data_IF_057994430012
#
_entry.id   IF_057994430012
#
_cell.length_a   1.000
_cell.length_b   1.000
_cell.length_c   1.000
_cell.angle_alpha   90.00
_cell.angle_beta   90.00
_cell.angle_gamma   90.00
#
_symmetry.space_group_name_H-M   'P 1'
#
loop_
_entity.id
_entity.type
_entity.pdbx_description
1 polymer ?
#
# COMPACT_ATOMS: atom_id res chain seq x y z
N UNK A 1 10.39 3.69 -36.11
CA UNK A 1 9.91 4.06 -33.96
C UNK A 1 9.11 3.31 -33.79
N UNK A 2 9.58 2.21 -33.22
CA UNK A 2 8.66 1.06 -32.65
C UNK A 2 8.42 1.25 -30.94
N UNK A 3 8.67 2.12 -30.29
CA UNK A 3 8.37 2.52 -28.81
C UNK A 3 7.44 3.08 -28.18
N UNK A 4 6.49 3.58 -28.86
CA UNK A 4 4.91 3.80 -28.07
C UNK A 4 4.65 3.09 -27.85
N UNK A 5 5.16 2.37 -26.17
CA UNK A 5 4.83 1.68 -25.24
C UNK A 5 3.21 1.77 -24.94
N UNK A 6 2.04 0.81 -24.74
CA UNK A 6 1.19 0.50 -24.01
C UNK A 6 0.89 1.28 -22.94
N UNK A 7 0.40 2.70 -23.20
CA UNK A 7 -0.33 3.86 -22.57
C UNK A 7 -1.80 2.84 -21.88
N UNK A 8 -1.74 1.94 -21.36
CA UNK A 8 -2.87 1.64 -20.12
C UNK A 8 -3.94 2.95 -20.01
N UNK A 9 -5.08 3.63 -20.24
CA UNK A 9 -5.48 5.09 -19.37
C UNK A 9 -6.21 4.36 -17.79
N UNK A 10 -5.72 5.16 -17.03
CA UNK A 10 -6.07 5.04 -15.49
C UNK A 10 -6.96 6.17 -15.57
N UNK A 11 -7.84 6.44 -14.80
CA UNK A 11 -8.16 7.09 -14.50
C UNK A 11 -8.94 7.14 -12.63
N UNK A 12 -8.73 8.17 -12.20
CA UNK A 12 -8.63 8.47 -10.63
C UNK A 12 -10.06 9.40 -10.27
N UNK A 13 -10.94 8.80 -9.72
CA UNK A 13 -12.15 9.13 -9.19
C UNK A 13 -12.56 9.19 -7.58
N UNK A 14 -12.63 10.47 -6.98
CA UNK A 14 -12.65 11.15 -5.60
C UNK A 14 -14.35 11.06 -5.20
N UNK A 15 -14.38 10.52 -4.23
CA UNK A 15 -15.66 10.11 -3.01
C UNK A 15 -15.64 10.26 -1.92
N UNK A 16 -16.47 10.94 -1.16
CA UNK A 16 -16.87 11.48 0.50
C UNK A 16 -17.62 10.80 0.62
N UNK A 17 -17.88 10.67 2.00
CA UNK A 17 -19.18 9.83 2.76
C UNK A 17 -20.24 10.96 2.72
N UNK A 18 -21.98 10.45 2.63
CA UNK A 18 -22.90 10.84 2.78
C UNK A 18 -23.85 10.51 3.64
N UNK A 19 -24.19 10.43 4.80
CA UNK A 19 -25.01 10.27 6.14
C UNK A 19 -26.22 9.88 5.65
N UNK A 20 -26.79 11.08 4.84
CA UNK A 20 -28.24 10.50 4.22
C UNK A 20 -28.16 9.44 2.73
N UNK A 21 -27.09 8.92 2.73
CA UNK A 21 -27.25 8.04 1.28
C UNK A 21 -27.05 7.03 2.03
N UNK A 22 -25.94 6.68 3.18
CA UNK A 22 -25.71 5.66 3.55
C UNK A 22 -27.25 5.26 4.44
N UNK A 23 -28.23 5.95 4.74
CA UNK A 23 -29.27 6.09 5.60
C UNK A 23 -29.94 5.53 4.48
N UNK A 24 -30.21 5.91 3.37
CA UNK A 24 -31.30 5.58 1.95
C UNK A 24 -30.43 4.14 1.98
N UNK A 25 -29.71 3.75 1.49
CA UNK A 25 -28.66 2.73 1.53
C UNK A 25 -29.57 1.68 2.08
N UNK A 26 -29.72 1.51 3.58
CA UNK A 26 -29.99 0.78 4.75
C UNK A 26 -31.61 0.56 4.32
N UNK A 27 -32.22 1.59 4.38
CA UNK A 27 -34.33 1.37 4.44
C UNK A 27 -33.91 0.63 2.72
N UNK A 28 -33.25 0.71 1.72
CA UNK A 28 -33.58 0.27 0.43
C UNK A 28 -33.26 -1.63 0.62
N UNK A 29 -32.27 -2.04 1.45
CA UNK A 29 -31.40 -3.20 1.77
C UNK A 29 -32.68 -3.49 2.62
N UNK A 30 -33.33 -2.62 3.58
CA UNK A 30 -34.40 -3.86 4.50
C UNK A 30 -35.54 -4.03 3.91
N UNK A 31 -35.97 -2.95 2.88
CA UNK A 31 -37.29 -2.94 2.09
C UNK A 31 -37.19 -4.13 1.03
N UNK A 32 -36.10 -4.46 0.86
CA UNK A 32 -36.03 -5.52 -0.67
C UNK A 32 -35.39 -6.66 -0.10
N UNK A 33 -35.38 -7.18 1.15
CA UNK A 33 -35.10 -8.35 2.15
C UNK A 33 -33.28 -8.88 1.75
N UNK A 34 -32.86 -7.73 1.32
CA UNK A 34 -31.19 -7.83 1.14
C UNK A 34 -30.48 -8.20 -0.59
N UNK A 35 -31.53 -8.30 -1.08
CA UNK A 35 -31.82 -8.37 -2.65
C UNK A 35 -30.38 -7.47 -3.32
N UNK A 36 -30.58 -6.47 -2.84
CA UNK A 36 -30.01 -4.94 -3.24
C UNK A 36 -28.25 -5.35 -2.85
N UNK A 37 -27.60 -6.10 -1.80
CA UNK A 37 -26.61 -6.33 -1.18
C UNK A 37 -25.71 -7.35 -1.82
N UNK A 38 -26.26 -8.55 -2.71
CA UNK A 38 -26.16 -9.39 -3.24
C UNK A 38 -26.03 -8.50 -5.12
N UNK A 39 -26.44 -7.52 -5.79
CA UNK A 39 -26.50 -6.64 -6.89
C UNK A 39 -24.97 -5.83 -6.41
N UNK A 40 -25.03 -5.11 -4.95
CA UNK A 40 -23.89 -4.55 -4.97
C UNK A 40 -22.83 -5.31 -4.57
N UNK A 41 -22.73 -6.34 -4.15
CA UNK A 41 -21.43 -7.30 -3.83
C UNK A 41 -20.92 -7.49 -5.19
N UNK A 42 -21.69 -7.82 -6.46
CA UNK A 42 -21.13 -8.16 -7.54
C UNK A 42 -21.01 -7.15 -8.56
N UNK A 43 -21.63 -5.69 -8.35
CA UNK A 43 -21.40 -4.90 -8.86
C UNK A 43 -20.95 -3.44 -7.84
N UNK A 44 -20.03 -3.59 -7.34
CA UNK A 44 -19.28 -3.09 -6.52
C UNK A 44 -19.98 -1.21 -6.74
N UNK A 45 -19.56 -0.65 -7.94
CA UNK A 45 -19.95 0.50 -8.17
C UNK A 45 -21.16 1.03 -8.03
N UNK A 46 -22.34 0.39 -7.90
CA UNK A 46 -23.60 0.81 -8.10
C UNK A 46 -23.41 1.13 -6.06
N UNK A 47 -23.16 0.13 -5.37
CA UNK A 47 -22.78 0.52 -3.80
C UNK A 47 -22.35 2.05 -3.41
N UNK A 48 -20.93 2.30 -4.55
CA UNK A 48 -20.55 3.38 -4.24
C UNK A 48 -21.10 4.69 -4.34
N UNK A 49 -21.81 4.49 -5.83
CA UNK A 49 -22.49 5.78 -6.30
C UNK A 49 -23.95 5.93 -5.19
N UNK A 50 -24.26 5.18 -5.06
CA UNK A 50 -25.45 5.00 -4.50
C UNK A 50 -25.12 5.50 -3.03
N UNK A 51 -24.15 5.21 -2.19
CA UNK A 51 -23.67 5.74 -0.70
C UNK A 51 -22.87 6.60 -1.00
N UNK A 52 -21.60 6.96 -1.68
CA UNK A 52 -20.90 8.02 -1.73
C UNK A 52 -21.37 9.01 -2.55
N UNK A 53 -20.56 10.34 -2.55
CA UNK A 53 -21.01 11.62 -3.23
C UNK A 53 -19.38 12.15 -4.10
N UNK A 54 -19.52 11.95 -5.21
CA UNK A 54 -18.22 12.79 -6.09
C UNK A 54 -17.81 13.89 -5.33
N UNK A 55 -16.57 14.16 -4.79
CA UNK A 55 -15.71 15.22 -3.99
C UNK A 55 -14.36 15.14 -5.06
N UNK A 56 -13.69 16.62 -5.05
CA UNK A 56 -12.24 16.30 -5.34
C UNK A 56 -11.18 15.32 -4.64
N UNK A 57 -10.23 14.88 -5.01
CA UNK A 57 -9.30 14.24 -4.48
C UNK A 57 -8.49 14.85 -3.38
N UNK A 58 -8.31 16.02 -3.57
CA UNK A 58 -7.59 16.49 -2.21
C UNK A 58 -8.40 16.10 -1.03
N UNK A 59 -9.50 15.45 -0.62
CA UNK A 59 -10.41 15.43 -0.17
C UNK A 59 -11.18 14.27 0.32
N UNK A 60 -11.13 13.48 -0.99
CA UNK A 60 -11.68 11.98 -1.09
C UNK A 60 -11.22 11.29 -0.27
N UNK A 61 -12.10 10.60 0.83
CA UNK A 61 -12.22 9.75 1.50
C UNK A 61 -12.03 8.21 1.03
N UNK A 62 -12.73 7.63 -0.15
CA UNK A 62 -12.65 6.78 -1.56
C UNK A 62 -12.18 7.06 -2.29
N UNK A 63 -11.13 6.62 -2.44
CA UNK A 63 -10.79 6.76 -4.37
C UNK A 63 -11.51 5.01 -5.37
N UNK A 64 -12.07 5.73 -6.71
CA UNK A 64 -12.51 4.77 -7.46
C UNK A 64 -11.15 4.76 -8.83
N UNK A 65 -10.58 3.82 -8.75
CA UNK A 65 -9.71 3.51 -9.82
C UNK A 65 -10.00 2.76 -10.85
N UNK A 66 -10.37 3.45 -12.41
CA UNK A 66 -10.54 2.99 -13.64
C UNK A 66 -9.54 2.51 -14.71
N UNK A 67 -9.46 1.73 -14.50
CA UNK A 67 -8.05 0.91 -15.20
C UNK A 67 -9.17 0.31 -16.91
N UNK A 68 -8.22 0.76 -17.93
CA UNK A 68 -9.10 0.29 -18.93
C UNK A 68 -7.79 -0.39 -20.18
N UNK A 69 -7.66 -1.67 -20.31
CA UNK A 69 -6.99 -2.56 -21.04
C UNK A 69 -6.96 -1.71 -22.13
N UNK A 70 -6.26 -2.02 -23.11
CA UNK A 70 -6.32 -1.68 -24.97
C UNK A 70 -6.68 -2.60 -25.44
N UNK A 71 -6.74 -3.87 -24.86
CA UNK A 71 -7.24 -5.66 -25.31
C UNK A 71 -8.93 -5.81 -25.23
N UNK A 72 -9.16 -5.13 -24.07
CA UNK A 72 -10.63 -5.34 -23.60
C UNK A 72 -10.79 -4.21 -23.31
N UNK A 73 -12.48 -3.42 -24.43
CA UNK A 73 -13.36 -2.33 -24.20
C UNK A 73 -13.88 -2.40 -22.98
N UNK A 74 -13.63 -3.29 -21.93
CA UNK A 74 -14.14 -2.85 -20.73
C UNK A 74 -13.50 -2.32 -19.53
N UNK A 75 -14.00 -1.27 -19.16
CA UNK A 75 -13.40 -0.65 -17.88
C UNK A 75 -13.21 -1.66 -16.28
N UNK A 76 -12.10 -2.17 -16.26
CA UNK A 76 -12.18 -2.55 -14.90
C UNK A 76 -11.96 -1.32 -13.43
N UNK A 77 -12.56 -2.05 -12.37
CA UNK A 77 -12.69 -0.99 -11.07
C UNK A 77 -12.77 -1.78 -10.00
N UNK A 78 -11.56 -0.46 -9.07
CA UNK A 78 -11.54 -0.96 -8.00
C UNK A 78 -11.37 0.30 -7.25
N UNK A 79 -11.62 -0.17 -5.86
CA UNK A 79 -11.86 0.95 -4.80
C UNK A 79 -11.19 0.70 -4.17
N UNK A 80 -10.47 2.17 -3.46
CA UNK A 80 -9.62 1.85 -2.14
C UNK A 80 -10.26 2.68 -1.02
N UNK A 81 -9.41 2.78 0.15
CA UNK A 81 -9.68 4.11 0.93
C UNK A 81 -8.43 4.45 0.93
N UNK A 82 -8.54 5.87 1.43
CA UNK A 82 -7.66 6.50 1.52
C UNK A 82 -7.20 6.86 3.38
N UNK A 83 -5.91 6.57 3.25
CA UNK A 83 -5.46 6.32 4.62
C UNK A 83 -4.87 8.21 4.71
N UNK A 84 -5.08 8.67 6.10
CA UNK A 84 -4.54 9.72 6.60
C UNK A 84 -4.07 9.84 8.14
N UNK A 85 -2.47 10.03 8.29
CA UNK A 85 -1.95 9.84 8.92
C UNK A 85 -1.19 10.92 9.19
N UNK A 86 -0.95 11.74 10.25
CA UNK A 86 -0.08 12.54 10.96
C UNK A 86 1.26 12.39 11.00
N UNK A 87 1.82 13.31 10.30
CA UNK A 87 3.19 13.11 10.19
C UNK A 87 3.73 14.35 12.21
N UNK A 88 3.87 13.29 12.90
CA UNK A 88 4.16 13.74 14.35
C UNK A 88 5.58 13.79 14.84
N UNK A 89 6.32 14.54 14.64
CA UNK A 89 7.15 15.11 15.39
C UNK A 89 7.67 14.28 17.40
N UNK A 90 6.93 13.56 17.40
CA UNK A 90 6.65 12.56 18.44
C UNK A 90 8.07 12.31 19.13
N UNK A 91 9.20 12.61 19.47
CA UNK A 91 9.79 11.78 20.46
C UNK A 91 11.01 12.43 20.49
N UNK A 92 11.08 14.13 20.98
CA UNK A 92 12.13 14.57 21.22
C UNK A 92 11.85 15.78 22.58
N UNK A 93 11.88 14.72 23.39
CA UNK A 93 12.26 15.83 24.97
C UNK A 93 14.02 15.52 25.15
N UNK A 94 14.56 16.67 24.95
CA UNK A 94 16.04 16.87 25.99
C UNK A 94 15.15 17.90 27.30
N UNK A 95 15.75 17.04 28.38
CA UNK A 95 16.17 17.37 29.54
C UNK A 95 16.52 19.33 29.44
N UNK A 96 16.28 20.21 30.55
CA UNK A 96 16.80 21.65 30.18
C UNK A 96 17.45 22.14 31.14
N UNK A 97 19.31 21.87 30.62
CA UNK A 97 20.12 22.88 31.29
C UNK A 97 21.48 22.41 30.28
N UNK A 98 22.32 23.56 29.79
CA UNK A 98 22.88 24.91 30.95
C UNK A 98 23.38 25.59 29.49
N UNK A 99 23.49 26.85 29.21
CA UNK A 99 24.14 27.66 28.96
C UNK A 99 24.77 28.39 27.76
N UNK A 100 24.02 29.23 27.22
CA UNK A 100 24.47 30.45 25.99
C UNK A 100 26.72 30.60 26.27
N UNK A 101 26.96 30.75 25.23
CA UNK A 101 27.86 31.59 25.26
C UNK A 101 28.39 31.76 24.01
N UNK A 102 28.39 32.66 22.55
CA UNK A 102 28.46 34.10 22.05
C UNK A 102 29.89 34.13 21.28
N UNK A 103 30.12 34.64 20.60
CA UNK A 103 31.27 35.10 19.48
C UNK A 103 31.68 34.84 18.43
N UNK A 104 31.20 35.59 17.44
CA UNK A 104 31.99 36.21 15.69
C UNK A 104 32.37 35.53 14.86
N UNK A 105 32.16 36.10 13.99
CA UNK A 105 33.08 36.84 12.53
C UNK A 105 33.77 35.55 11.55
N UNK A 106 33.40 35.81 10.05
CA UNK A 106 34.10 35.83 9.22
C UNK A 106 33.43 36.25 7.81
N UNK A 107 33.60 36.52 6.98
CA UNK A 107 33.31 36.79 5.63
C UNK A 107 34.44 36.63 4.61
N UNK A 108 34.33 35.79 3.25
CA UNK A 108 34.76 36.14 2.24
C UNK A 108 34.19 35.25 0.73
N UNK A 109 33.44 36.13 -0.06
CA UNK A 109 33.56 36.55 -1.44
C UNK A 109 33.84 35.13 -2.30
N UNK A 110 33.44 35.40 -3.78
CA UNK A 110 34.12 34.92 -4.77
C UNK A 110 33.29 34.34 -5.98
N UNK A 111 32.64 34.86 -7.14
CA UNK A 111 32.06 34.53 -7.70
C UNK A 111 31.38 33.80 -9.04
N UNK A 112 31.14 34.16 -10.27
CA UNK A 112 29.98 33.62 -10.90
C UNK A 112 29.91 33.40 -12.40
N UNK A 113 29.72 32.85 -13.30
CA UNK A 113 28.56 32.06 -13.55
C UNK A 113 28.33 30.85 -14.26
N UNK A 114 27.51 29.92 -14.59
CA UNK A 114 26.59 29.53 -15.46
C UNK A 114 26.80 27.95 -15.49
N UNK A 115 25.29 27.25 -15.90
CA UNK A 115 24.67 26.41 -16.71
C UNK A 115 25.04 25.00 -16.40
N UNK A 116 23.71 24.48 -15.33
CA UNK A 116 23.66 23.08 -15.00
C UNK A 116 22.00 23.36 -14.42
N UNK A 117 21.33 22.17 -14.94
CA UNK A 117 19.71 22.32 -14.39
C UNK A 117 19.85 21.32 -12.84
N UNK A 118 19.42 22.24 -12.28
CA UNK A 118 19.61 21.68 -10.64
C UNK A 118 18.00 21.61 -10.75
N UNK A 119 16.93 20.96 -11.76
CA UNK A 119 16.02 20.21 -10.75
C UNK A 119 16.18 19.12 -10.31
N UNK A 120 16.22 18.90 -9.12
CA UNK A 120 15.67 17.77 -8.12
C UNK A 120 15.38 18.69 -6.60
N UNK A 121 13.98 17.97 -6.39
CA UNK A 121 13.89 18.25 -5.13
C UNK A 121 14.06 19.25 -3.94
N UNK A 122 12.99 20.53 -4.93
CA UNK A 122 13.12 21.38 -3.31
C UNK A 122 12.03 20.54 -2.41
N UNK A 123 11.94 19.96 -1.69
CA UNK A 123 11.26 19.60 -0.51
C UNK A 123 11.96 20.26 0.57
N UNK A 124 13.65 20.80 0.93
CA UNK A 124 14.05 21.11 2.14
C UNK A 124 14.42 22.42 2.40
N UNK A 125 14.18 23.47 1.71
CA UNK A 125 14.03 24.81 1.52
C UNK A 125 12.43 25.84 1.22
N UNK A 126 11.84 25.51 2.66
CA UNK A 126 10.59 26.85 3.11
C UNK A 126 10.78 26.33 4.68
N UNK A 127 11.98 26.89 5.17
CA UNK A 127 11.97 27.07 6.36
C UNK A 127 11.37 28.65 6.01
N UNK A 128 10.64 29.43 6.14
CA UNK A 128 9.76 30.35 7.07
C UNK A 128 8.22 30.46 6.44
N UNK A 129 7.32 30.95 7.19
CA UNK A 129 6.42 30.89 7.26
C UNK A 129 5.39 30.62 6.00
N UNK A 130 5.11 29.04 6.82
CA UNK A 130 3.57 28.29 6.89
C UNK A 130 3.43 28.19 8.21
N UNK A 131 2.55 28.32 8.90
CA UNK A 131 1.73 28.13 10.39
C UNK A 131 1.85 26.53 10.79
N UNK A 132 2.48 26.91 11.74
CA UNK A 132 1.90 25.48 12.67
C UNK A 132 0.63 24.59 12.89
N UNK A 133 1.02 23.52 11.54
CA UNK A 133 -0.27 22.14 11.39
C UNK A 133 0.59 21.18 10.90
N UNK A 134 0.06 20.42 11.54
CA UNK A 134 0.40 19.00 11.21
C UNK A 134 0.35 18.85 9.55
N UNK A 135 1.72 18.61 9.44
CA UNK A 135 2.01 17.81 8.25
C UNK A 135 1.07 16.88 8.23
N UNK A 136 0.14 16.44 7.30
CA UNK A 136 -1.24 15.49 7.03
C UNK A 136 -0.13 14.80 5.48
N UNK A 137 0.06 13.23 6.37
CA UNK A 137 0.45 12.53 5.14
C UNK A 137 -1.30 11.70 4.53
N UNK A 138 -1.07 11.72 3.27
CA UNK A 138 -1.87 11.14 2.82
C UNK A 138 -2.02 10.75 1.45
N UNK A 139 -2.19 9.11 2.00
CA UNK A 139 -2.06 7.89 1.03
C UNK A 139 -3.31 6.53 0.63
N UNK A 140 -3.01 6.00 -0.26
CA UNK A 140 -3.77 4.91 -0.69
C UNK A 140 -2.55 3.64 -1.34
N UNK A 141 -3.18 2.66 -0.95
CA UNK A 141 -2.70 1.28 -1.35
C UNK A 141 -3.26 0.26 -2.22
N UNK A 142 -2.55 0.38 -3.65
CA UNK A 142 -2.71 -0.29 -5.14
C UNK A 142 -2.56 -1.15 -5.37
N UNK A 143 -2.76 -2.88 -4.99
CA UNK A 143 -2.04 -3.79 -5.83
C UNK A 143 -0.43 -3.81 -4.74
N UNK A 144 -0.04 -3.59 -4.12
CA UNK A 144 0.34 -3.16 -2.95
C UNK A 144 1.79 -2.51 -3.37
N UNK A 145 1.37 -1.33 -4.44
CA UNK A 145 2.47 -0.49 -4.67
C UNK A 145 1.46 0.74 -3.54
N UNK A 146 2.35 1.58 -2.94
CA UNK A 146 1.77 2.70 -2.53
C UNK A 146 1.77 4.36 -3.38
N UNK A 147 0.62 4.46 -3.27
CA UNK A 147 0.14 6.48 -4.05
C UNK A 147 0.04 7.43 -2.53
N UNK A 148 1.17 8.56 -2.51
CA UNK A 148 1.01 9.59 -2.16
C UNK A 148 0.61 11.00 -2.51
N UNK A 149 -0.30 11.67 -1.16
CA UNK A 149 -0.66 12.63 -2.22
C UNK A 149 0.20 14.05 -2.22
N UNK A 150 0.62 14.72 -3.49
CA UNK A 150 1.57 15.91 -3.59
C UNK A 150 0.37 17.09 -3.93
N UNK A 151 0.60 18.36 -2.63
CA UNK A 151 -0.74 19.24 -2.75
C UNK A 151 0.26 20.32 -3.77
N UNK A 152 1.20 20.01 -4.21
CA UNK A 152 1.75 20.96 -5.75
C UNK A 152 1.13 20.70 -6.77
N UNK A 153 0.89 19.21 -6.92
CA UNK A 153 0.23 18.52 -8.09
C UNK A 153 -1.27 18.47 -8.35
N UNK A 154 -1.62 18.67 -6.71
CA UNK A 154 -3.12 18.34 -6.39
C UNK A 154 -3.26 16.76 -7.26
N UNK A 155 -2.45 15.93 -6.78
CA UNK A 155 -2.41 14.66 -7.48
C UNK A 155 -1.82 13.36 -6.75
N UNK A 156 -2.15 12.40 -6.86
CA UNK A 156 -1.72 11.20 -6.38
C UNK A 156 -0.57 10.65 -7.26
N UNK A 157 0.65 10.32 -6.46
CA UNK A 157 1.87 10.14 -7.20
C UNK A 157 2.40 8.50 -6.87
N UNK A 158 2.95 7.51 -7.44
CA UNK A 158 3.46 6.54 -7.02
C UNK A 158 4.92 6.57 -6.59
N UNK A 159 5.15 5.74 -5.18
CA UNK A 159 6.15 6.64 -4.63
C UNK A 159 7.50 6.02 -4.83
N UNK A 160 7.46 4.78 -5.99
CA UNK A 160 8.34 4.21 -6.32
C UNK A 160 8.99 5.14 -7.70
N UNK A 161 8.25 6.20 -8.19
CA UNK A 161 8.35 6.98 -8.92
C UNK A 161 9.54 8.18 -8.32
N UNK A 162 9.63 8.83 -7.17
CA UNK A 162 9.72 9.78 -6.75
C UNK A 162 11.31 8.95 -6.75
N UNK A 163 11.59 8.07 -6.58
CA UNK A 163 13.17 7.90 -7.03
C UNK A 163 13.63 7.53 -8.37
N UNK A 164 12.84 7.78 -9.51
CA UNK A 164 13.21 7.62 -10.89
C UNK A 164 14.52 8.72 -11.40
N UNK A 165 15.49 8.19 -11.91
CA UNK A 165 16.75 9.70 -11.94
C UNK A 165 18.13 9.63 -11.35
N UNK A 166 17.71 8.67 -9.89
CA UNK A 166 19.12 8.43 -9.43
C UNK A 166 20.21 7.84 -10.24
N UNK A 167 21.21 8.71 -10.12
CA UNK A 167 22.57 8.24 -10.90
C UNK A 167 23.65 6.55 -9.57
N UNK A 168 24.07 5.93 -10.62
CA UNK A 168 24.92 5.26 -9.48
C UNK A 168 25.78 5.91 -8.55
N UNK A 169 26.08 7.04 -9.23
CA UNK A 169 26.91 8.14 -8.20
C UNK A 169 25.97 8.65 -6.37
N UNK A 170 25.05 9.06 -7.22
CA UNK A 170 24.13 9.11 -5.92
C UNK A 170 23.92 8.18 -4.78
N UNK A 171 24.20 6.76 -5.22
CA UNK A 171 24.32 5.53 -4.68
C UNK A 171 24.83 5.77 -3.83
N UNK A 172 26.29 5.48 -4.60
CA UNK A 172 27.50 5.34 -4.23
C UNK A 172 27.66 6.65 -2.84
N UNK A 173 27.88 7.84 -3.26
CA UNK A 173 27.54 8.66 -1.97
C UNK A 173 26.38 8.81 -1.04
N UNK A 174 25.97 7.60 -1.02
CA UNK A 174 24.61 7.18 -0.03
C UNK A 174 24.92 6.31 1.09
N UNK A 175 26.51 5.84 0.65
CA UNK A 175 27.02 4.43 1.51
C UNK A 175 27.30 5.32 2.72
N UNK A 176 27.18 6.09 3.37
CA UNK A 176 27.55 6.94 4.81
C UNK A 176 26.39 6.57 5.89
N UNK A 177 25.00 5.66 5.26
CA UNK A 177 23.78 5.29 6.05
C UNK A 177 23.37 6.35 6.11
N UNK A 178 21.54 6.28 6.38
CA UNK A 178 20.97 7.52 6.55
C UNK A 178 20.56 7.94 7.93
N UNK A 179 20.47 9.25 8.06
CA UNK A 179 20.45 9.38 9.33
C UNK A 179 18.74 9.30 10.03
N UNK A 180 19.21 9.48 11.46
CA UNK A 180 17.84 8.78 12.06
C UNK A 180 16.47 10.27 11.32
N UNK A 181 16.59 11.15 11.55
CA UNK A 181 15.70 12.37 10.75
C UNK A 181 15.13 12.17 9.61
N UNK A 182 16.35 11.59 8.60
CA UNK A 182 15.88 11.47 7.07
C UNK A 182 15.74 9.51 7.09
N UNK A 183 15.63 9.06 7.94
CA UNK A 183 14.71 7.40 7.98
C UNK A 183 13.39 7.66 8.81
N UNK A 184 13.61 8.30 9.80
CA UNK A 184 11.61 8.89 10.44
C UNK A 184 10.78 9.47 8.81
N UNK A 185 11.49 10.73 8.31
CA UNK A 185 10.36 10.74 6.83
C UNK A 185 10.91 9.99 5.66
N UNK A 186 11.54 9.08 5.40
CA UNK A 186 11.20 8.28 4.59
C UNK A 186 10.13 6.86 4.74
N UNK A 187 10.50 6.71 6.55
CA UNK A 187 9.25 5.62 7.26
C UNK A 187 7.71 5.75 6.85
N UNK A 188 7.82 7.30 7.34
CA UNK A 188 6.30 7.62 6.98
C UNK A 188 6.20 7.57 5.29
N UNK A 189 7.25 8.29 4.37
CA UNK A 189 6.54 7.53 2.84
C UNK A 189 6.74 6.55 2.63
N UNK A 190 7.49 5.64 2.91
CA UNK A 190 7.16 4.42 2.13
C UNK A 190 6.61 3.28 3.27
N UNK A 191 6.29 3.74 4.37
CA UNK A 191 6.00 2.30 5.29
C UNK A 191 6.70 1.73 6.10
N UNK A 192 6.60 0.52 6.46
CA UNK A 192 7.44 -0.24 6.97
C UNK A 192 7.59 -1.55 5.98
N UNK A 193 8.92 -2.14 5.89
CA UNK A 193 8.71 -3.15 4.80
C UNK A 193 8.41 -4.09 5.38
N UNK A 194 6.86 -4.82 5.39
CA UNK A 194 6.10 -5.47 5.84
C UNK A 194 5.22 -5.97 4.69
N UNK A 195 4.98 -7.43 4.15
CA UNK A 195 3.94 -7.96 3.38
C UNK A 195 3.32 -8.02 4.45
N UNK A 196 2.09 -7.36 4.50
CA UNK A 196 1.08 -7.88 5.09
C UNK A 196 -0.05 -8.41 4.29
N UNK A 197 -0.02 -10.02 3.98
CA UNK A 197 -1.26 -10.47 3.84
C UNK A 197 -2.57 -10.60 4.65
N UNK A 198 -3.37 -10.15 4.20
CA UNK A 198 -5.02 -10.24 5.13
C UNK A 198 -5.14 -11.76 5.28
N UNK A 199 -5.63 -12.47 6.09
CA UNK A 199 -6.33 -13.40 6.75
C UNK A 199 -7.22 -13.62 6.63
N UNK A 200 -8.70 -13.49 5.84
CA UNK A 200 -9.70 -13.17 5.53
C UNK A 200 -10.30 -14.89 6.95
N UNK A 201 -11.26 -14.15 7.61
CA UNK A 201 -12.23 -15.22 8.71
C UNK A 201 -13.14 -15.94 8.09
N UNK A 202 -12.91 -17.17 8.72
CA UNK A 202 -14.03 -18.32 8.30
C UNK A 202 -15.18 -17.97 7.46
N UNK A 203 -16.07 -16.71 8.55
CA UNK A 203 -17.70 -17.07 8.12
C UNK A 203 -17.24 -15.69 7.05
N UNK A 204 -16.17 -14.76 6.86
CA UNK A 204 -16.15 -13.91 5.84
C UNK A 204 -16.09 -14.84 4.40
N UNK A 205 -15.28 -15.59 4.37
CA UNK A 205 -14.78 -16.94 3.82
C UNK A 205 -15.93 -17.92 2.91
N UNK A 206 -17.30 -17.91 4.22
CA UNK A 206 -17.95 -18.86 3.54
C UNK A 206 -19.16 -17.88 3.13
N UNK A 207 -19.13 -16.82 3.92
CA UNK A 207 -20.36 -15.94 3.24
C UNK A 207 -19.21 -15.61 1.72
N UNK A 208 -17.86 -15.09 0.85
CA UNK A 208 -17.66 -14.74 0.08
C UNK A 208 -18.00 -16.21 -0.96
N UNK A 209 -17.70 -17.17 -0.71
CA UNK A 209 -18.22 -18.79 -1.19
C UNK A 209 -19.31 -18.83 -1.51
N UNK A 210 -20.27 -18.62 -0.80
CA UNK A 210 -21.55 -19.36 -0.62
C UNK A 210 -22.09 -18.04 -1.59
N UNK A 211 -21.50 -16.76 -1.76
CA UNK A 211 -22.79 -15.81 -2.72
C UNK A 211 -21.73 -16.09 -4.03
N UNK A 212 -20.78 -16.94 -4.17
CA UNK A 212 -20.53 -16.81 -5.75
C UNK A 212 -21.50 -17.58 -6.68
N UNK A 213 -21.43 -16.93 -7.77
CA UNK A 213 -23.14 -17.75 -8.74
C UNK A 213 -23.15 -18.79 -8.48
N UNK A 214 -22.47 -19.91 -8.62
CA UNK A 214 -22.43 -21.18 -9.22
C UNK A 214 -22.90 -21.87 -7.87
N UNK A 215 -22.65 -21.60 -6.13
CA UNK A 215 -23.39 -21.46 -5.47
C UNK A 215 -25.16 -20.98 -5.18
N UNK A 216 -24.88 -20.18 -5.84
CA UNK A 216 -26.76 -19.30 -6.06
C UNK A 216 -27.55 -20.27 -7.43
N UNK A 217 -27.07 -21.05 -7.84
CA UNK A 217 -27.29 -21.76 -8.50
C UNK A 217 -28.20 -23.36 -7.96
N UNK A 218 -26.64 -23.94 -7.40
CA UNK A 218 -27.13 -25.27 -6.72
C UNK A 218 -28.19 -24.74 -5.45
N UNK A 219 -28.13 -23.40 -4.57
CA UNK A 219 -29.29 -23.60 -3.71
C UNK A 219 -30.80 -23.42 -4.49
N UNK A 220 -30.46 -22.69 -6.09
CA UNK A 220 -32.14 -22.70 -6.71
C UNK A 220 -32.74 -23.91 -6.95
N UNK A 221 -31.37 -24.85 -7.39
CA UNK A 221 -31.74 -26.19 -8.22
C UNK A 221 -32.35 -27.30 -6.62
N UNK A 222 -31.47 -26.93 -5.56
CA UNK A 222 -32.25 -27.83 -4.51
C UNK A 222 -33.74 -27.46 -4.29
N UNK A 223 -33.61 -26.33 -4.59
CA UNK A 223 -35.14 -25.81 -4.15
C UNK A 223 -36.47 -26.61 -5.38
N UNK A 224 -35.93 -26.54 -6.39
CA UNK A 224 -36.88 -26.68 -7.27
C UNK A 224 -36.60 -28.66 -7.28
N UNK A 225 -36.06 -28.63 -6.72
CA UNK A 225 -36.09 -30.99 -6.64
C UNK A 225 -36.68 -30.63 -5.42
N UNK A 226 -36.78 -30.18 -4.49
CA UNK A 226 -37.61 -29.83 -3.01
C UNK A 226 -38.97 -29.64 -3.61
N UNK A 227 -39.21 -28.33 -4.40
CA UNK A 227 -40.73 -28.56 -4.85
C UNK A 227 -41.45 -29.31 -5.65
N UNK A 228 -40.48 -30.27 -6.59
CA UNK A 228 -41.14 -31.70 -7.32
C UNK A 228 -41.33 -32.72 -6.11
N UNK A 229 -40.98 -32.45 -4.97
CA UNK A 229 -40.85 -33.47 -4.17
C UNK A 229 -39.78 -34.61 -4.44
N UNK A 230 -38.87 -34.48 -4.98
CA UNK A 230 -37.57 -35.17 -5.17
C UNK A 230 -36.71 -35.38 -4.31
N UNK A 231 -36.81 -35.54 -2.42
CA UNK A 231 -35.91 -35.36 -1.34
C UNK A 231 -34.59 -36.12 -1.52
N UNK A 232 -34.69 -37.15 -2.16
CA UNK A 232 -33.08 -37.54 -1.84
C UNK A 232 -32.21 -36.99 -3.00
N UNK A 233 -32.40 -36.75 -4.16
CA UNK A 233 -32.00 -35.65 -4.92
C UNK A 233 -31.45 -34.34 -4.51
N UNK A 234 -32.30 -33.70 -4.09
CA UNK A 234 -32.21 -32.33 -3.10
C UNK A 234 -31.10 -32.97 -2.26
N UNK A 235 -31.11 -33.72 -1.06
CA UNK A 235 -30.55 -34.54 0.24
C UNK A 235 -28.69 -34.07 -0.07
N UNK A 236 -28.79 -35.23 -1.78
CA UNK A 236 -27.12 -36.00 -2.03
C UNK A 236 -26.59 -34.59 -2.46
N UNK A 237 -27.67 -33.79 -3.68
CA UNK A 237 -26.50 -32.19 -4.13
C UNK A 237 -26.25 -31.14 -2.80
N UNK A 238 -26.89 -31.16 -1.85
CA UNK A 238 -26.94 -30.61 -0.66
C UNK A 238 -25.41 -31.08 0.07
N UNK A 239 -25.33 -32.65 0.69
CA UNK A 239 -24.40 -32.76 0.81
C UNK A 239 -23.08 -32.88 0.01
N UNK A 240 -22.93 -32.83 -1.28
CA UNK A 240 -22.01 -33.12 -2.02
C UNK A 240 -21.39 -31.31 -2.03
N UNK A 241 -22.98 -30.39 -1.72
CA UNK A 241 -22.15 -29.12 -1.84
C UNK A 241 -21.60 -28.97 -0.54
N UNK A 242 -22.31 -29.08 0.75
CA UNK A 242 -21.50 -28.93 1.87
C UNK A 242 -20.30 -29.43 1.98
N UNK A 243 -19.88 -30.40 1.48
CA UNK A 243 -18.41 -31.08 1.71
C UNK A 243 -17.86 -30.46 1.19
N UNK A 244 -17.90 -29.82 -0.54
CA UNK A 244 -17.29 -29.06 -1.47
C UNK A 244 -17.07 -27.54 -1.17
N UNK A 245 -17.87 -26.89 -0.13
CA UNK A 245 -17.62 -25.94 0.68
C UNK A 245 -17.12 -25.45 1.68
N UNK A 246 -17.00 -26.48 2.46
CA UNK A 246 -16.03 -26.99 3.40
C UNK A 246 -14.60 -27.07 3.15
N UNK A 247 -14.38 -27.94 2.45
CA UNK A 247 -13.02 -28.31 1.67
C UNK A 247 -12.08 -26.97 0.87
N UNK A 248 -13.13 -26.27 0.50
CA UNK A 248 -12.65 -25.18 -0.53
C UNK A 248 -12.17 -24.45 0.96
N UNK A 249 -13.29 -23.84 1.63
CA UNK A 249 -12.60 -22.74 2.46
C UNK A 249 -11.40 -23.23 3.49
N UNK A 250 -11.61 -24.95 3.65
CA UNK A 250 -10.34 -25.26 4.56
C UNK A 250 -8.82 -25.09 3.98
N UNK A 251 -9.05 -25.50 2.02
CA UNK A 251 -7.74 -25.02 1.26
C UNK A 251 -7.34 -23.59 1.53
N UNK A 252 -8.30 -22.96 1.11
CA UNK A 252 -8.13 -21.52 0.85
C UNK A 252 -7.81 -20.58 1.93
N UNK A 253 -8.05 -20.96 3.20
CA UNK A 253 -7.51 -20.44 4.64
C UNK A 253 -6.23 -21.21 4.43
N UNK A 254 -5.67 -22.46 4.65
CA UNK A 254 -4.47 -22.98 4.79
C UNK A 254 -3.31 -22.57 3.57
N UNK A 255 -3.70 -22.28 2.46
CA UNK A 255 -2.62 -21.65 1.24
C UNK A 255 -2.56 -19.99 1.75
N UNK A 256 -3.50 -19.48 2.54
CA UNK A 256 -3.21 -18.03 2.84
C UNK A 256 -2.26 -18.38 4.09
N UNK A 257 -2.74 -18.96 4.86
CA UNK A 257 -1.65 -19.02 6.06
C UNK A 257 -0.41 -19.44 5.76
N UNK A 258 0.07 -20.38 4.90
CA UNK A 258 1.72 -20.66 4.26
C UNK A 258 1.89 -19.40 3.63
N UNK A 259 1.11 -18.76 2.93
CA UNK A 259 1.58 -17.38 2.10
C UNK A 259 2.07 -16.49 3.51
N UNK A 260 1.16 -16.54 4.47
CA UNK A 260 1.75 -15.42 5.29
C UNK A 260 2.95 -16.01 5.88
N UNK A 261 2.99 -16.92 6.21
CA UNK A 261 4.06 -17.72 7.40
C UNK A 261 5.31 -17.69 6.32
N UNK A 262 5.05 -18.09 5.33
CA UNK A 262 6.14 -17.77 4.10
C UNK A 262 7.05 -15.94 3.96
N UNK A 263 6.09 -15.12 4.02
CA UNK A 263 6.15 -13.51 4.07
C UNK A 263 7.00 -13.15 5.47
N UNK A 264 6.36 -13.66 6.35
CA UNK A 264 6.35 -13.26 8.12
C UNK A 264 7.82 -13.34 8.70
N UNK A 265 9.32 -13.30 7.59
CA UNK A 265 10.37 -13.93 8.01
C UNK A 265 10.84 -12.23 8.14
N UNK A 266 10.71 -11.76 9.84
CA UNK A 266 11.31 -10.59 10.53
C UNK A 266 12.29 -11.25 11.08
N UNK A 267 13.40 -10.40 10.26
CA UNK A 267 14.89 -10.78 10.78
C UNK A 267 15.50 -9.39 11.37
N UNK A 268 16.69 -9.81 11.72
CA UNK A 268 17.53 -8.71 12.53
C UNK A 268 18.51 -8.25 11.37
N UNK A 269 19.22 -7.18 11.35
CA UNK A 269 20.02 -7.05 10.25
C UNK A 269 20.85 -5.55 10.56
N UNK A 270 21.56 -5.85 10.36
CA UNK A 270 22.88 -4.84 11.03
C UNK A 270 22.58 -3.68 9.90
N UNK A 271 22.90 -2.44 10.27
CA UNK A 271 22.55 -0.82 9.51
C UNK A 271 23.63 -0.49 9.92
N UNK A 272 24.64 0.31 8.74
CA UNK A 272 25.45 1.85 9.35
C UNK A 272 25.21 3.05 9.24
N UNK A 273 24.83 3.80 10.42
CA UNK A 273 24.81 5.05 10.39
C UNK A 273 25.77 6.14 10.32
N UNK A 274 25.24 7.07 10.12
CA UNK A 274 26.25 8.05 9.95
C UNK A 274 26.93 8.10 11.35
N UNK A 275 28.48 8.16 10.43
CA UNK A 275 29.73 8.03 11.94
C UNK A 275 30.12 6.64 11.77
N UNK A 276 29.58 5.98 11.05
CA UNK A 276 30.22 4.27 11.22
C UNK A 276 30.05 3.33 12.28
N UNK A 277 29.04 4.05 12.96
CA UNK A 277 28.08 2.87 14.18
C UNK A 277 26.65 2.20 13.45
N UNK A 278 27.28 1.17 14.00
CA UNK A 278 26.49 -0.06 13.50
C UNK A 278 25.42 -0.64 14.38
N UNK A 279 24.52 -0.45 13.72
CA UNK A 279 22.66 -0.76 14.38
C UNK A 279 22.10 -1.76 14.39
N UNK A 280 21.76 -3.05 15.04
CA UNK A 280 20.94 -4.18 14.71
C UNK A 280 19.30 -3.88 15.02
N UNK A 281 18.59 -3.54 14.12
CA UNK A 281 17.04 -3.26 13.11
C UNK A 281 16.94 -4.43 12.88
N UNK A 282 15.18 -4.10 13.14
CA UNK A 282 14.54 -5.48 12.69
C UNK A 282 14.19 -5.23 11.26
N UNK A 283 14.29 -6.01 10.21
CA UNK A 283 13.87 -6.09 9.02
C UNK A 283 12.81 -5.35 8.25
N UNK A 284 11.42 -5.08 9.48
CA UNK A 284 10.46 -4.58 9.34
C UNK A 284 10.65 -3.07 9.32
N UNK A 285 11.77 -2.63 9.60
CA UNK A 285 11.82 -1.07 9.80
C UNK A 285 12.93 -0.37 8.73
N UNK A 286 13.49 -1.19 8.08
CA UNK A 286 13.78 -1.09 6.62
C UNK A 286 13.60 0.18 5.80
N UNK A 287 14.01 1.05 5.26
CA UNK A 287 13.93 1.97 4.24
C UNK A 287 14.61 2.14 3.51
N UNK A 288 14.38 2.62 1.89
CA UNK A 288 14.92 2.77 0.82
C UNK A 288 16.00 3.78 1.08
N UNK A 289 17.72 3.45 0.92
CA UNK A 289 18.72 3.88 1.19
C UNK A 289 19.47 3.65 2.56
N UNK A 290 19.11 3.13 3.59
CA UNK A 290 19.56 2.19 4.58
C UNK A 290 20.23 1.93 3.93
N UNK A 291 21.73 1.66 4.83
CA UNK A 291 23.23 0.77 4.15
C UNK A 291 23.13 -0.57 5.34
N UNK A 292 23.15 -1.39 4.92
CA UNK A 292 23.07 -3.19 5.36
C UNK A 292 24.49 -3.35 5.43
N UNK A 293 25.15 -3.68 6.42
CA UNK A 293 26.32 -4.66 6.53
C UNK A 293 26.09 -5.88 6.65
N UNK A 294 26.39 -6.54 6.09
CA UNK A 294 26.25 -8.17 5.33
C UNK A 294 27.15 -9.15 6.33
N UNK A 295 26.67 -10.21 7.23
CA UNK A 295 27.45 -10.81 8.15
C UNK A 295 28.45 -11.68 7.75
N UNK A 296 29.90 -11.71 7.54
CA UNK A 296 30.63 -12.74 7.03
C UNK A 296 29.96 -14.13 7.18
N UNK A 297 29.46 -14.39 8.29
CA UNK A 297 28.85 -16.05 8.45
C UNK A 297 27.66 -16.32 7.42
N UNK A 298 27.23 -15.22 6.65
CA UNK A 298 25.94 -15.64 5.56
C UNK A 298 24.98 -15.01 5.79
N UNK A 299 24.19 -14.91 5.34
CA UNK A 299 22.39 -14.22 5.65
C UNK A 299 21.51 -14.48 4.41
N UNK A 300 19.88 -14.60 4.65
CA UNK A 300 19.30 -13.92 3.84
C UNK A 300 19.04 -12.88 3.48
N UNK A 301 18.57 -12.47 2.69
CA UNK A 301 18.77 -11.06 2.30
C UNK A 301 17.44 -11.04 2.66
N UNK A 302 17.04 -9.60 2.92
CA UNK A 302 14.84 -8.90 3.58
C UNK A 302 14.74 -8.55 2.50
N UNK A 303 15.70 -7.40 1.29
CA UNK A 303 15.17 -6.93 0.80
C UNK A 303 15.75 -6.59 -0.73
N UNK A 304 15.51 -5.80 -1.52
CA UNK A 304 15.97 -5.60 -2.63
C UNK A 304 17.22 -4.71 -2.22
N UNK A 305 18.59 -5.21 -2.41
CA UNK A 305 19.54 -3.97 -2.55
C UNK A 305 20.80 -4.09 -3.23
N UNK A 306 21.48 -2.67 -3.73
CA UNK A 306 22.63 -2.49 -4.27
C UNK A 306 24.23 -2.73 -3.66
N UNK A 307 24.98 -3.51 -3.96
CA UNK A 307 26.25 -3.54 -3.68
C UNK A 307 27.03 -2.11 -3.99
N UNK A 308 27.25 -1.28 -2.71
CA UNK A 308 28.05 -0.56 -2.41
C UNK A 308 29.44 -0.41 -2.58
N UNK A 309 29.79 -1.95 -1.39
CA UNK A 309 31.33 -2.11 -1.32
C UNK A 309 31.30 -3.65 -0.82
N UNK A 310 32.84 -3.49 -1.13
CA UNK A 310 33.08 -5.62 -1.26
C UNK A 310 32.30 -6.42 -2.41
N UNK A 311 32.89 -7.45 -1.77
CA UNK A 311 32.50 -8.30 -2.97
C UNK A 311 31.04 -9.31 -2.24
N UNK A 312 30.28 -9.90 -2.62
CA UNK A 312 29.23 -11.15 -1.99
C UNK A 312 29.42 -12.11 -3.12
N UNK A 313 28.98 -13.30 -2.44
CA UNK A 313 28.42 -14.24 -3.14
C UNK A 313 26.71 -14.79 -3.20
N UNK A 314 25.96 -14.75 -3.68
CA UNK A 314 24.72 -14.70 -3.82
C UNK A 314 23.82 -16.34 -4.37
N UNK A 315 23.39 -16.45 -3.66
CA UNK A 315 22.25 -17.71 -4.16
C UNK A 315 21.15 -17.23 -4.72
N UNK A 316 20.96 -16.99 -6.25
CA UNK A 316 19.30 -16.44 -6.67
C UNK A 316 18.42 -17.80 -6.50
N UNK A 317 18.62 -19.09 -6.60
CA UNK A 317 17.87 -20.71 -6.74
C UNK A 317 16.58 -20.18 -6.10
N UNK A 318 15.62 -19.54 -5.42
CA UNK A 318 14.55 -19.02 -4.46
C UNK A 318 13.58 -18.58 -5.48
N UNK A 319 14.55 -17.87 -6.07
CA UNK A 319 13.84 -16.49 -7.00
C UNK A 319 13.87 -16.99 -8.59
N UNK A 320 14.67 -17.42 -8.78
CA UNK A 320 15.28 -18.11 -10.46
C UNK A 320 15.11 -19.50 -10.82
#
# INVERSE_FOLDING_TARGET
DPLSSSVSSVRLSGYCGSPWRVIGYHVVVWMMAGIPLLLFRWKPLWGVRLRLRPCNLAHAETLVIEIRDKEDSSWQLFTVQVQTEAIGEGSLEPSPQAQAEDGRSQAAVGAVPEGAWKDTAQLHKSEEAVSVGQRVLRYYLFQGQRYIWIETQQAFYQVSLLDHGRSCDDVHRSRHGLSLQDQMVRKAIYGPNVISIPVKSYPQLLVDEALNPYYGFQAFSIALWLADHYYWYALCIFLISAISICLSLYKTRKQSQTLRDMVKLSMRVCVCRPGGEEEWVDSSELVPGDCLVLPQEGGLMPCDAALVAGECMVNESSLT
#
